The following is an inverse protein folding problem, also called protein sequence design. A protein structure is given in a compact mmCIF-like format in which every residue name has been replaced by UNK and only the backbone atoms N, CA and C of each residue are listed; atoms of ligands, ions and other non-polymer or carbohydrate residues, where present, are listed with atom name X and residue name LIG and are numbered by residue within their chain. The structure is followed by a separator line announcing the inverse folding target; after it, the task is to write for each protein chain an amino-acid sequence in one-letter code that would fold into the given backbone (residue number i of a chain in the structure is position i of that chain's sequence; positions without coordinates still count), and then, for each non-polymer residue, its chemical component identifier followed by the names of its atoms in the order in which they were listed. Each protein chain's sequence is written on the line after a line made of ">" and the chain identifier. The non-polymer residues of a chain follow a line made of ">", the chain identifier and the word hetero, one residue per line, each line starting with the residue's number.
data_IF_422407929576
#
_entry.id   IF_422407929576
#
_cell.length_a   1.000
_cell.length_b   1.000
_cell.length_c   1.000
_cell.angle_alpha   90.00
_cell.angle_beta   90.00
_cell.angle_gamma   90.00
#
_symmetry.space_group_name_H-M   'P 1'
#
loop_
_entity.id
_entity.type
_entity.pdbx_description
1 polymer ?
#
# COMPACT_ATOMS: atom_id res chain seq x y z
N UNK A 1 -3.03 -41.16 21.17
CA UNK A 1 -2.62 -40.97 20.09
C UNK A 1 -3.25 -41.04 19.19
N UNK A 2 -4.65 -40.06 17.93
CA UNK A 2 -4.32 -39.21 17.24
C UNK A 2 -4.67 -38.56 17.18
N UNK A 3 -4.24 -37.13 17.05
CA UNK A 3 -5.15 -35.67 17.46
C UNK A 3 -6.41 -35.64 15.72
N UNK A 4 -7.79 -35.47 16.24
CA UNK A 4 -8.79 -35.59 15.41
C UNK A 4 -8.50 -34.05 15.16
N UNK A 5 -7.45 -32.80 14.28
CA UNK A 5 -7.70 -31.58 13.83
C UNK A 5 -7.11 -31.65 12.19
N UNK A 6 -8.47 -31.84 11.74
CA UNK A 6 -8.24 -31.83 10.47
C UNK A 6 -9.16 -30.29 10.25
N UNK A 7 -8.90 -29.82 10.71
CA UNK A 7 -9.23 -28.04 10.15
C UNK A 7 -8.66 -28.06 8.83
N UNK A 8 -9.96 -28.05 8.00
CA UNK A 8 -9.13 -27.93 6.09
C UNK A 8 -8.96 -26.45 6.16
N UNK A 9 -7.73 -25.62 6.89
CA UNK A 9 -7.82 -23.97 6.91
C UNK A 9 -7.02 -23.89 5.22
N UNK A 10 -7.21 -22.97 4.48
CA UNK A 10 -6.95 -22.65 3.19
C UNK A 10 -6.03 -21.69 3.59
N UNK A 11 -4.74 -22.02 2.72
CA UNK A 11 -3.57 -21.25 2.40
C UNK A 11 -3.70 -20.25 1.55
N UNK A 12 -2.93 -19.26 1.78
CA UNK A 12 -3.18 -18.18 0.30
C UNK A 12 -1.93 -18.54 -0.60
N UNK A 13 -2.27 -18.96 -1.61
CA UNK A 13 -1.61 -19.25 -2.89
C UNK A 13 0.38 -18.78 -3.05
N UNK A 14 -0.08 -17.28 -2.81
CA UNK A 14 0.96 -16.49 -2.58
C UNK A 14 1.46 -16.04 -1.83
N UNK A 15 1.54 -16.23 -0.64
CA UNK A 15 1.98 -15.96 0.69
C UNK A 15 2.32 -16.70 1.80
N UNK A 16 1.54 -17.69 1.30
CA UNK A 16 1.44 -19.00 2.44
C UNK A 16 0.33 -18.84 3.95
N UNK A 17 0.22 -17.70 4.39
CA UNK A 17 -0.79 -17.87 5.19
C UNK A 17 -2.23 -18.59 5.40
N UNK A 18 -2.30 -19.10 6.10
CA UNK A 18 -3.06 -19.65 7.21
C UNK A 18 -4.73 -18.98 6.63
N UNK A 19 -5.88 -19.69 6.63
CA UNK A 19 -7.09 -18.59 6.54
C UNK A 19 -7.31 -18.27 8.09
N UNK A 20 -6.86 -18.78 9.28
CA UNK A 20 -6.93 -18.65 10.55
C UNK A 20 -6.49 -17.08 10.75
N UNK A 21 -5.29 -16.78 10.19
CA UNK A 21 -4.43 -15.61 10.23
C UNK A 21 -4.96 -14.48 9.49
N UNK A 22 -6.17 -14.59 8.44
CA UNK A 22 -6.17 -13.89 7.94
C UNK A 22 -7.72 -13.53 7.99
N UNK A 23 -8.37 -12.34 8.18
CA UNK A 23 -9.71 -11.88 8.50
C UNK A 23 -10.74 -12.27 7.10
N UNK A 24 -10.20 -12.56 5.63
CA UNK A 24 -10.96 -12.87 4.54
C UNK A 24 -9.98 -13.99 3.60
N UNK A 25 -10.83 -14.74 3.25
CA UNK A 25 -9.86 -15.53 1.76
C UNK A 25 -10.58 -14.23 0.88
N UNK A 26 -9.71 -13.98 -0.14
CA UNK A 26 -10.40 -13.28 -1.37
C UNK A 26 -9.77 -14.30 -2.83
N UNK A 27 -10.60 -13.70 -3.99
CA UNK A 27 -9.96 -14.60 -5.36
C UNK A 27 -9.22 -14.07 -5.60
N UNK A 28 -8.20 -14.89 -6.16
CA UNK A 28 -7.42 -14.53 -7.35
C UNK A 28 -6.76 -15.48 -8.46
N UNK A 29 -6.20 -15.30 -9.25
CA UNK A 29 -5.80 -15.61 -10.40
C UNK A 29 -6.72 -17.13 -10.25
N UNK A 30 -5.96 -18.24 -9.97
CA UNK A 30 -6.46 -19.22 -9.51
C UNK A 30 -8.06 -19.64 -8.95
N UNK A 31 -8.47 -18.87 -9.18
CA UNK A 31 -10.32 -18.78 -8.52
C UNK A 31 -10.34 -18.57 -6.95
N UNK A 32 -11.58 -18.41 -6.92
CA UNK A 32 -12.00 -17.73 -5.38
C UNK A 32 -11.45 -18.18 -4.15
N UNK A 33 -11.12 -17.50 -2.94
CA UNK A 33 -10.49 -18.11 -1.79
C UNK A 33 -9.14 -18.69 -1.99
N UNK A 34 -8.30 -18.00 -3.05
CA UNK A 34 -7.08 -18.51 -3.14
C UNK A 34 -5.94 -17.73 -2.69
N UNK A 35 -6.25 -16.45 -2.30
CA UNK A 35 -5.23 -15.65 -1.92
C UNK A 35 -5.97 -14.50 -0.08
N UNK A 36 -5.11 -14.09 0.72
CA UNK A 36 -5.67 -13.46 2.09
C UNK A 36 -6.04 -12.05 1.42
N UNK A 37 -6.63 -11.55 2.57
CA UNK A 37 -6.98 -10.27 2.43
C UNK A 37 -6.18 -9.31 1.73
N UNK A 38 -4.98 -8.88 2.14
CA UNK A 38 -3.43 -8.31 1.57
C UNK A 38 -3.44 -8.74 0.20
N UNK A 39 -3.06 -9.88 -0.67
CA UNK A 39 -2.74 -10.40 -1.31
C UNK A 39 -4.18 -10.23 -2.21
N UNK A 40 -5.22 -10.76 -1.75
CA UNK A 40 -6.29 -10.23 -2.77
C UNK A 40 -6.89 -8.88 -2.71
N UNK A 41 -6.18 -7.88 -2.04
CA UNK A 41 -6.54 -6.41 -2.07
C UNK A 41 -5.23 -5.81 -3.53
N UNK A 42 -4.03 -6.67 -3.08
CA UNK A 42 -3.04 -6.34 -4.34
C UNK A 42 -4.11 -6.61 -5.70
N UNK A 43 -4.35 -7.67 -5.58
CA UNK A 43 -4.66 -8.28 -6.95
C UNK A 43 -5.58 -7.59 -7.66
N UNK A 44 -6.65 -7.40 -6.87
CA UNK A 44 -7.84 -6.44 -7.49
C UNK A 44 -7.23 -5.23 -7.73
N UNK A 45 -6.53 -5.02 -6.89
CA UNK A 45 -6.20 -3.59 -7.68
C UNK A 45 -5.02 -2.75 -8.46
N UNK A 46 -4.24 -4.12 -8.82
CA UNK A 46 -3.22 -4.22 -9.57
C UNK A 46 -2.53 -5.04 -11.03
N UNK A 47 -3.89 -5.89 -10.43
CA UNK A 47 -4.30 -6.97 -11.82
C UNK A 47 -2.71 -8.26 -11.96
N UNK A 48 -2.21 -7.48 -10.95
CA UNK A 48 -0.68 -8.75 -10.96
C UNK A 48 -0.19 -8.79 -9.70
N UNK A 49 0.35 -9.93 -9.21
CA UNK A 49 1.14 -10.19 -7.86
C UNK A 49 2.24 -10.38 -8.16
N UNK A 50 3.44 -10.01 -7.75
CA UNK A 50 5.02 -10.12 -7.68
C UNK A 50 5.31 -11.09 -7.20
N UNK A 51 6.29 -12.59 -8.13
CA UNK A 51 6.10 -13.38 -6.98
C UNK A 51 7.25 -12.72 -5.75
N UNK A 52 6.93 -13.40 -4.64
CA UNK A 52 7.87 -13.24 -3.61
C UNK A 52 8.71 -14.30 -3.18
N UNK A 53 9.65 -14.56 -3.20
CA UNK A 53 10.38 -15.64 -2.53
C UNK A 53 10.32 -16.51 -1.68
N UNK A 54 9.69 -17.65 -1.53
CA UNK A 54 9.12 -18.01 -0.45
C UNK A 54 9.75 -18.29 0.53
N UNK A 55 10.04 -16.78 1.41
CA UNK A 55 10.64 -16.41 2.79
C UNK A 55 9.48 -16.11 3.56
N UNK A 56 9.42 -16.75 4.77
CA UNK A 56 8.68 -16.62 6.18
C UNK A 56 8.84 -15.78 6.51
N UNK A 57 7.93 -15.06 6.98
CA UNK A 57 7.39 -13.42 7.69
C UNK A 57 8.30 -13.15 8.09
N UNK A 58 9.28 -11.85 7.03
CA UNK A 58 9.93 -10.76 6.93
C UNK A 58 9.82 -9.55 5.89
N UNK A 59 8.81 -8.66 6.43
CA UNK A 59 9.32 -7.08 5.28
C UNK A 59 9.24 -6.89 4.05
N UNK A 60 8.57 -5.53 3.69
CA UNK A 60 9.27 -4.08 2.35
C UNK A 60 8.13 -3.93 2.06
N UNK A 61 8.13 -3.01 1.04
CA UNK A 61 6.91 -1.64 1.08
C UNK A 61 6.83 -1.52 -0.09
N UNK A 62 5.44 -0.81 -0.49
CA UNK A 62 4.94 -0.52 -1.84
C UNK A 62 5.71 0.57 -2.82
N UNK A 63 5.29 0.80 -3.53
CA UNK A 63 6.47 1.54 -4.93
C UNK A 63 5.36 2.55 -5.34
N UNK A 64 4.27 2.94 -4.67
CA UNK A 64 3.42 4.01 -5.48
C UNK A 64 3.33 4.95 -4.44
N UNK A 65 3.52 4.79 -3.20
CA UNK A 65 3.41 6.22 -2.19
C UNK A 65 4.56 7.59 -2.75
N UNK A 66 5.49 7.00 -3.92
CA UNK A 66 6.28 7.79 -4.28
C UNK A 66 5.90 8.92 -5.30
N UNK A 67 4.26 8.72 -5.70
CA UNK A 67 3.70 9.59 -6.77
C UNK A 67 2.79 10.65 -5.71
N UNK A 68 2.50 10.29 -4.81
CA UNK A 68 1.91 11.04 -3.84
C UNK A 68 2.40 12.39 -2.83
N UNK A 69 3.91 11.41 -2.68
CA UNK A 69 4.73 11.87 -1.91
C UNK A 69 5.39 13.08 -2.93
N UNK A 70 5.30 12.90 -4.62
CA UNK A 70 6.13 14.05 -5.57
C UNK A 70 5.28 15.09 -5.86
N UNK A 71 3.41 15.00 -5.84
CA UNK A 71 2.85 15.87 -6.27
C UNK A 71 2.52 16.63 -4.69
N UNK A 72 2.88 16.36 -3.11
CA UNK A 72 2.83 16.83 -1.66
C UNK A 72 3.44 17.89 -1.84
N UNK A 73 5.09 17.13 -2.31
CA UNK A 73 6.04 18.18 -2.43
C UNK A 73 6.07 19.59 -3.71
N UNK A 74 5.56 19.44 -4.40
CA UNK A 74 5.35 20.14 -5.37
C UNK A 74 4.20 21.15 -4.85
N UNK A 75 3.32 20.61 -4.40
CA UNK A 75 1.67 21.48 -3.62
C UNK A 75 2.83 22.52 -2.32
N UNK A 76 3.71 21.78 -1.60
CA UNK A 76 4.13 22.27 -0.81
C UNK A 76 5.31 23.78 -0.89
N UNK A 77 6.16 23.47 -1.87
CA UNK A 77 6.70 24.30 -2.83
C UNK A 77 5.86 25.40 -3.60
N UNK A 78 4.69 25.32 -4.28
CA UNK A 78 4.04 26.44 -5.01
C UNK A 78 3.50 27.06 -3.29
N UNK A 79 2.99 26.43 -2.19
CA UNK A 79 2.49 27.43 -1.23
C UNK A 79 3.85 28.57 -0.57
N UNK A 80 4.84 28.12 -0.59
CA UNK A 80 6.23 28.95 -0.46
C UNK A 80 6.32 29.48 -1.04
N UNK A 81 6.47 29.43 -2.23
CA UNK A 81 6.37 30.65 -3.60
C UNK A 81 5.14 31.31 -3.47
N UNK A 82 4.37 31.08 -3.07
CA UNK A 82 2.76 32.40 -3.13
C UNK A 82 3.29 33.02 -2.18
N UNK A 83 3.55 32.10 -0.75
CA UNK A 83 3.61 32.86 0.45
C UNK A 83 4.79 34.15 0.10
N UNK A 84 5.95 33.34 -0.50
CA UNK A 84 6.79 34.82 -0.50
C UNK A 84 6.58 35.88 -1.83
N UNK A 85 5.74 35.59 -2.78
CA UNK A 85 5.40 36.37 -3.32
C UNK A 85 4.15 37.28 -3.03
N UNK A 86 3.53 36.90 -1.51
CA UNK A 86 2.51 37.60 -1.23
C UNK A 86 2.94 38.17 0.05
N UNK A 87 4.06 37.86 0.41
CA UNK A 87 5.27 38.81 1.76
C UNK A 87 5.82 39.92 0.94
N UNK A 88 6.58 40.07 -0.60
CA UNK A 88 7.13 40.81 -1.46
C UNK A 88 6.35 41.67 -1.87
N UNK A 89 4.59 41.13 -2.39
CA UNK A 89 3.53 42.52 -2.58
C UNK A 89 3.49 42.99 -1.15
N UNK A 90 3.58 42.66 -0.47
CA UNK A 90 3.11 43.37 1.18
C UNK A 90 4.04 44.27 1.07
N UNK A 91 5.37 43.93 0.77
CA UNK A 91 6.35 45.14 1.68
C UNK A 91 6.55 46.09 0.48
N UNK A 92 5.90 45.90 -0.50
CA UNK A 92 6.06 46.82 -2.02
C UNK A 92 4.86 47.47 -1.31
N UNK A 93 3.63 46.98 -0.79
CA UNK A 93 2.14 47.74 -0.74
C UNK A 93 2.47 49.06 0.57
N UNK A 94 3.37 48.09 1.93
CA UNK A 94 3.58 48.92 2.61
C UNK A 94 4.64 49.78 2.63
N UNK A 95 5.31 50.27 1.11
CA UNK A 95 6.58 50.98 0.74
C UNK A 95 7.97 51.12 1.80
N UNK A 96 8.43 49.50 2.23
CA UNK A 96 9.47 49.30 3.04
C UNK A 96 10.27 48.65 2.44
N UNK A 97 10.47 48.58 1.04
CA UNK A 97 11.71 48.68 -0.04
C UNK A 97 12.77 49.67 0.47
#
# INVERSE_FOLDING_TARGET
>A
MITGLNTCYVICTHCGISSKSTPMMRRGPAGPRTLCNACGLKWANKGLLRDVPKVSAAGIPDPNIKGTEMVWSLIRKLTLILALVKYVLHMESHGKV
#
